data_IF_019338701380
#
_entry.id   IF_019338701380
#
_cell.length_a   1.000
_cell.length_b   1.000
_cell.length_c   1.000
_cell.angle_alpha   90.00
_cell.angle_beta   90.00
_cell.angle_gamma   90.00
#
_symmetry.space_group_name_H-M   'P 1'
#
loop_
_entity.id
_entity.type
_entity.pdbx_description
1 polymer ?
#
# COMPACT_ATOMS: atom_id res chain seq x y z
N UNK A 1 -62.27 -39.55 40.01
CA UNK A 1 -60.96 -38.77 41.02
C UNK A 1 -59.92 -39.02 39.29
N UNK A 2 -60.10 -37.56 39.11
CA UNK A 2 -59.29 -37.95 37.78
C UNK A 2 -57.68 -36.33 38.27
N UNK A 3 -56.91 -37.13 37.89
CA UNK A 3 -55.51 -36.27 38.23
C UNK A 3 -55.39 -35.85 36.80
N UNK A 4 -55.02 -34.44 36.66
CA UNK A 4 -54.77 -33.63 34.89
C UNK A 4 -53.50 -33.42 35.07
N UNK A 5 -52.36 -34.64 34.59
CA UNK A 5 -51.11 -34.11 34.43
C UNK A 5 -51.30 -32.87 33.42
N UNK A 6 -50.28 -31.32 34.16
CA UNK A 6 -49.84 -30.50 33.35
C UNK A 6 -48.63 -30.58 32.68
N UNK A 7 -48.11 -31.36 31.14
CA UNK A 7 -47.13 -31.24 31.01
C UNK A 7 -46.67 -29.49 30.70
N UNK A 8 -45.40 -29.05 31.24
CA UNK A 8 -44.96 -27.53 30.56
C UNK A 8 -43.82 -28.02 29.51
N UNK A 9 -43.90 -27.66 28.55
CA UNK A 9 -42.73 -27.56 27.59
C UNK A 9 -42.14 -25.97 27.63
N UNK A 10 -40.83 -25.97 28.40
CA UNK A 10 -39.70 -25.30 28.29
C UNK A 10 -39.48 -25.38 26.92
N UNK A 11 -39.54 -24.22 25.99
CA UNK A 11 -38.51 -24.14 25.09
C UNK A 11 -36.96 -23.36 25.16
N UNK A 12 -36.76 -23.91 25.24
CA UNK A 12 -35.07 -23.24 25.43
C UNK A 12 -34.60 -22.69 24.12
N UNK A 13 -34.89 -21.37 23.88
CA UNK A 13 -34.22 -20.43 22.84
C UNK A 13 -33.03 -20.61 23.08
N UNK A 14 -31.61 -21.10 22.39
CA UNK A 14 -30.40 -21.14 22.40
C UNK A 14 -30.36 -19.88 21.45
N UNK A 15 -29.89 -18.52 21.81
CA UNK A 15 -29.13 -17.94 21.22
C UNK A 15 -28.17 -18.04 20.66
N UNK A 16 -27.70 -18.60 19.52
CA UNK A 16 -25.82 -18.70 18.68
C UNK A 16 -25.87 -17.08 18.77
N UNK A 17 -25.43 -16.47 19.84
CA UNK A 17 -24.56 -15.11 19.40
C UNK A 17 -23.02 -15.84 18.79
N UNK A 18 -22.68 -15.46 17.88
CA UNK A 18 -21.52 -15.61 16.58
C UNK A 18 -20.78 -14.70 17.58
N UNK A 19 -19.68 -15.08 17.65
CA UNK A 19 -18.79 -13.66 18.02
C UNK A 19 -18.27 -12.96 16.93
N UNK A 20 -18.62 -11.50 16.67
CA UNK A 20 -18.55 -10.48 15.56
C UNK A 20 -17.03 -9.91 15.53
N UNK A 21 -15.99 -10.78 16.81
CA UNK A 21 -14.32 -10.48 17.21
C UNK A 21 -13.80 -10.82 15.97
N UNK A 22 -14.39 -12.25 15.54
CA UNK A 22 -13.36 -12.76 14.35
C UNK A 22 -13.04 -11.69 13.16
N UNK A 23 -14.22 -10.93 12.91
CA UNK A 23 -14.21 -10.47 11.54
C UNK A 23 -12.89 -8.92 11.61
N UNK A 24 -13.21 -8.47 12.77
CA UNK A 24 -11.91 -7.18 13.02
C UNK A 24 -10.47 -7.77 12.99
N UNK A 25 -10.61 -9.01 13.21
CA UNK A 25 -9.10 -9.27 13.18
C UNK A 25 -8.68 -9.67 11.53
N UNK A 26 -9.33 -9.57 10.78
CA UNK A 26 -8.79 -9.63 9.18
C UNK A 26 -8.62 -8.71 8.31
N UNK A 27 -8.73 -7.10 9.21
CA UNK A 27 -8.46 -6.15 8.44
C UNK A 27 -6.91 -5.44 9.35
N UNK A 28 -6.54 -6.19 10.23
CA UNK A 28 -5.20 -6.00 10.41
C UNK A 28 -3.74 -6.74 10.08
N UNK A 29 -4.00 -7.95 9.23
CA UNK A 29 -3.17 -8.51 9.62
C UNK A 29 -2.26 -8.05 8.34
N UNK A 30 -2.02 -7.12 7.64
CA UNK A 30 -1.42 -6.98 6.28
C UNK A 30 -1.27 -5.31 6.14
N UNK A 31 -0.94 -4.26 6.82
CA UNK A 31 -1.19 -2.73 6.46
C UNK A 31 -0.46 -2.71 5.31
N UNK A 32 1.00 -3.01 5.05
CA UNK A 32 2.12 -3.11 4.40
C UNK A 32 1.92 -2.03 2.89
N UNK A 33 0.70 -3.43 2.28
CA UNK A 33 0.07 -2.78 0.91
C UNK A 33 -0.73 -1.20 0.89
N UNK A 34 -1.33 -0.74 1.90
CA UNK A 34 -1.88 0.47 2.11
C UNK A 34 -0.87 1.50 2.57
N UNK A 35 0.08 0.94 3.38
CA UNK A 35 1.31 2.07 3.45
C UNK A 35 2.02 2.39 2.64
N UNK A 36 2.76 0.77 1.99
CA UNK A 36 3.26 1.32 0.51
C UNK A 36 2.40 2.29 -0.70
N UNK A 37 1.24 1.77 -1.00
CA UNK A 37 0.77 2.84 -1.83
C UNK A 37 0.21 3.89 -1.75
N UNK A 38 0.39 4.51 -0.27
CA UNK A 38 0.62 6.02 0.74
C UNK A 38 1.86 6.62 0.37
N UNK A 39 2.82 5.58 0.58
CA UNK A 39 4.56 6.25 0.06
C UNK A 39 4.51 6.44 -1.05
N UNK A 40 4.56 5.23 -2.46
CA UNK A 40 4.55 5.70 -3.60
C UNK A 40 3.74 6.98 -4.26
N UNK A 41 2.31 7.48 -3.43
CA UNK A 41 1.80 8.69 -4.28
C UNK A 41 2.54 9.99 -3.55
N UNK A 42 3.47 9.69 -2.36
CA UNK A 42 3.80 10.62 -1.83
C UNK A 42 5.52 11.06 -2.52
N UNK A 43 6.31 10.01 -3.23
CA UNK A 43 7.57 9.89 -3.94
C UNK A 43 7.12 10.13 -5.07
N UNK A 44 5.58 9.80 -5.94
CA UNK A 44 5.34 10.52 -7.15
C UNK A 44 5.22 12.02 -6.96
N UNK A 45 4.52 12.60 -5.92
CA UNK A 45 4.29 14.10 -5.63
C UNK A 45 5.68 14.41 -5.93
N UNK A 46 6.82 14.06 -5.07
CA UNK A 46 7.98 14.61 -5.03
C UNK A 46 8.75 14.65 -5.97
N UNK A 47 8.86 13.70 -6.92
CA UNK A 47 9.56 13.56 -7.95
C UNK A 47 8.90 14.43 -8.75
N UNK A 48 7.41 14.88 -9.48
CA UNK A 48 6.47 15.70 -10.14
C UNK A 48 7.20 17.10 -10.03
N UNK A 49 7.26 17.62 -8.61
CA UNK A 49 7.39 18.56 -8.31
C UNK A 49 8.76 19.27 -8.61
N UNK A 50 9.09 19.49 -9.86
CA UNK A 50 11.10 20.41 -10.38
C UNK A 50 10.71 21.22 -9.81
N UNK A 51 12.32 21.44 -9.54
CA UNK A 51 12.73 23.11 -8.78
C UNK A 51 13.53 23.75 -10.38
N UNK A 52 14.36 22.81 -11.12
CA UNK A 52 14.89 23.54 -12.77
C UNK A 52 14.62 22.60 -13.73
N UNK A 53 15.14 22.80 -14.78
CA UNK A 53 14.40 22.69 -15.66
C UNK A 53 15.29 22.18 -16.93
N UNK A 54 16.76 21.39 -16.22
CA UNK A 54 17.14 20.34 -16.94
C UNK A 54 16.35 19.43 -17.34
N UNK A 55 16.92 19.41 -18.82
CA UNK A 55 16.20 17.88 -20.19
C UNK A 55 16.66 16.95 -19.64
N UNK A 56 17.84 16.35 -19.28
CA UNK A 56 18.47 15.35 -19.28
C UNK A 56 17.63 14.53 -17.43
N UNK A 57 17.38 15.33 -16.26
CA UNK A 57 17.42 15.29 -15.37
C UNK A 57 15.68 15.36 -15.79
N UNK A 58 14.91 15.47 -16.64
CA UNK A 58 13.53 15.66 -16.59
C UNK A 58 13.30 14.22 -17.21
N UNK A 59 14.01 14.28 -17.86
CA UNK A 59 13.87 12.33 -18.50
C UNK A 59 14.08 11.76 -17.60
N UNK A 60 14.98 11.90 -16.92
CA UNK A 60 15.14 10.76 -15.81
C UNK A 60 14.08 10.66 -14.77
N UNK A 61 13.69 11.69 -14.38
CA UNK A 61 12.42 11.59 -13.25
C UNK A 61 11.17 11.87 -14.16
N UNK A 62 11.49 11.72 -15.60
CA UNK A 62 10.06 10.90 -16.42
C UNK A 62 9.33 8.92 -16.58
N UNK A 63 10.88 8.93 -16.20
CA UNK A 63 10.81 7.44 -16.19
C UNK A 63 10.92 6.70 -14.91
N UNK A 64 11.31 7.65 -14.07
CA UNK A 64 10.85 7.07 -12.69
C UNK A 64 9.29 7.09 -12.21
N UNK A 65 8.72 8.81 -12.76
CA UNK A 65 7.06 8.88 -12.43
C UNK A 65 6.42 7.26 -13.29
N UNK A 66 6.99 7.18 -14.45
CA UNK A 66 6.46 5.94 -15.15
C UNK A 66 6.41 5.02 -14.09
N UNK A 67 7.40 4.67 -13.89
CA UNK A 67 7.87 3.48 -12.59
C UNK A 67 6.71 3.09 -11.35
N UNK A 68 6.71 4.45 -10.89
CA UNK A 68 5.95 4.79 -9.81
C UNK A 68 4.50 4.21 -9.71
N UNK A 69 4.41 4.68 -10.86
CA UNK A 69 2.53 4.49 -11.52
C UNK A 69 2.64 3.29 -11.54
N UNK A 70 3.49 2.48 -12.49
CA UNK A 70 3.17 1.07 -12.81
C UNK A 70 3.16 0.37 -11.27
N UNK A 71 4.28 0.44 -10.54
CA UNK A 71 3.97 0.20 -9.02
C UNK A 71 2.71 0.43 -8.45
N UNK A 72 2.35 1.31 -8.01
CA UNK A 72 1.24 1.82 -7.76
C UNK A 72 -0.31 0.86 -8.01
N UNK A 73 0.08 0.56 -9.55
CA UNK A 73 -1.27 -0.25 -10.33
C UNK A 73 -0.95 -1.77 -10.05
N UNK A 74 0.38 -2.11 -10.03
CA UNK A 74 0.78 -3.29 -9.69
C UNK A 74 -0.22 -3.70 -8.03
N UNK A 75 0.22 -2.73 -7.19
CA UNK A 75 -0.08 -3.32 -5.56
C UNK A 75 -1.50 -2.97 -5.46
N UNK A 76 -2.17 -2.05 -6.08
CA UNK A 76 -3.43 -1.76 -5.94
C UNK A 76 -4.41 -3.06 -6.00
N UNK A 77 -4.24 -3.78 -7.36
CA UNK A 77 -4.85 -4.85 -7.74
C UNK A 77 -4.06 -6.37 -6.44
N UNK A 78 -2.83 -6.17 -6.37
CA UNK A 78 -2.58 -6.97 -5.10
C UNK A 78 -2.99 -6.79 -3.90
N UNK A 79 -3.42 -5.60 -3.49
CA UNK A 79 -4.01 -5.06 -2.24
C UNK A 79 -5.54 -5.58 -2.38
N UNK A 80 -6.37 -5.47 -3.77
CA UNK A 80 -7.73 -5.74 -3.89
C UNK A 80 -7.92 -7.06 -3.70
N UNK A 81 -6.85 -8.11 -4.35
CA UNK A 81 -6.90 -9.21 -4.80
C UNK A 81 -6.59 -9.98 -3.01
N UNK A 82 -6.05 -9.14 -1.94
CA UNK A 82 -5.64 -9.49 -0.67
C UNK A 82 -6.92 -9.07 0.26
N UNK A 83 -8.42 -8.60 -0.42
CA UNK A 83 -9.38 -8.02 0.34
C UNK A 83 -9.21 -6.95 1.06
N UNK A 84 -8.21 -5.91 0.80
CA UNK A 84 -7.89 -4.83 1.34
C UNK A 84 -8.94 -3.78 0.67
N UNK A 85 -9.82 -2.75 1.77
CA UNK A 85 -10.23 -1.42 0.86
C UNK A 85 -9.16 -0.56 1.07
N UNK A 86 -8.77 -0.45 -0.42
CA UNK A 86 -7.46 1.15 -0.86
C UNK A 86 -8.15 2.30 -0.28
N UNK A 87 -9.52 2.67 0.04
CA UNK A 87 -9.81 3.98 0.31
C UNK A 87 -8.98 3.97 1.94
N UNK A 88 -8.94 3.41 2.71
CA UNK A 88 -8.15 3.05 4.02
C UNK A 88 -6.41 3.21 4.32
N UNK A 89 -6.36 3.35 2.62
CA UNK A 89 -4.72 4.02 2.90
C UNK A 89 -4.47 5.50 3.54
N UNK A 90 -3.05 5.70 4.31
CA UNK A 90 -2.98 6.85 4.94
C UNK A 90 -3.18 7.50 3.63
N UNK A 91 -3.04 9.24 4.44
CA UNK A 91 -2.75 10.59 3.54
C UNK A 91 -1.02 10.24 3.00
N UNK A 92 -0.97 10.83 1.90
CA UNK A 92 0.17 11.48 1.70
C UNK A 92 1.24 12.07 2.47
N UNK A 93 2.08 12.04 3.02
CA UNK A 93 2.67 12.99 3.93
C UNK A 93 3.34 14.20 2.74
N UNK A 94 2.85 15.24 2.99
CA UNK A 94 3.48 16.57 2.02
C UNK A 94 4.95 16.92 2.86
N UNK A 95 5.88 16.86 2.25
CA UNK A 95 7.06 17.30 2.71
C UNK A 95 7.56 18.30 1.76
N UNK A 96 7.84 19.72 2.47
CA UNK A 96 8.56 20.95 1.75
C UNK A 96 10.56 20.61 1.55
N UNK A 97 10.82 21.07 0.54
CA UNK A 97 12.43 21.00 0.89
C UNK A 97 12.45 21.52 -0.45
N UNK A 98 13.92 21.63 -1.04
CA UNK A 98 14.81 21.60 -2.40
C UNK A 98 14.58 20.44 -3.11
N UNK A 99 14.60 20.97 -4.45
CA UNK A 99 14.36 19.43 -5.47
C UNK A 99 15.52 18.64 -5.04
N UNK A 100 17.40 18.77 -4.92
CA UNK A 100 18.19 17.25 -4.61
C UNK A 100 17.37 16.90 -3.13
N UNK A 101 16.77 17.82 -1.99
CA UNK A 101 15.70 17.19 -0.51
C UNK A 101 14.34 16.37 -1.02
N UNK A 102 14.18 16.87 -2.42
CA UNK A 102 13.03 16.38 -2.38
C UNK A 102 12.79 14.84 -3.26
N UNK A 103 13.75 14.46 -4.12
CA UNK A 103 14.87 12.86 -4.45
C UNK A 103 15.09 12.71 -3.81
N UNK A 104 15.81 12.80 -2.72
CA UNK A 104 16.01 11.67 -1.72
C UNK A 104 15.60 11.19 -0.61
N UNK A 105 13.67 12.03 -0.71
CA UNK A 105 12.40 11.87 0.22
C UNK A 105 12.04 10.58 -0.32
N UNK A 106 12.06 10.91 -1.42
CA UNK A 106 11.26 10.27 -2.47
C UNK A 106 11.89 8.55 -2.79
N UNK A 107 13.37 8.55 -2.90
CA UNK A 107 14.40 7.79 -2.55
C UNK A 107 14.30 6.93 -1.42
N UNK A 108 13.63 7.71 -0.45
CA UNK A 108 13.38 6.75 1.05
C UNK A 108 12.12 5.85 1.19
N UNK A 109 11.40 6.91 0.63
CA UNK A 109 10.21 6.26 0.53
C UNK A 109 10.03 4.98 -0.43
N UNK A 110 10.40 5.30 -1.63
CA UNK A 110 10.35 3.94 -2.60
C UNK A 110 11.32 2.61 -2.14
N UNK A 111 12.46 2.96 -1.29
CA UNK A 111 12.67 1.61 -0.36
C UNK A 111 12.17 1.43 0.90
N UNK A 112 11.18 2.38 1.50
CA UNK A 112 10.85 2.31 2.55
C UNK A 112 9.10 0.89 1.89
N UNK A 113 8.48 1.67 0.53
CA UNK A 113 7.39 1.07 0.04
C UNK A 113 8.02 -0.62 0.01
N UNK A 114 9.41 -0.62 -0.77
CA UNK A 114 10.15 -1.80 -1.20
C UNK A 114 9.62 -2.90 0.40
N UNK A 115 10.34 -2.47 1.78
CA UNK A 115 10.64 -2.79 2.45
C UNK A 115 8.86 -3.70 3.05
N UNK A 116 8.26 -2.86 2.95
CA UNK A 116 6.86 -3.00 3.50
C UNK A 116 6.01 -4.14 2.88
N UNK A 117 6.00 -4.03 1.69
CA UNK A 117 5.49 -4.74 0.32
C UNK A 117 6.51 -6.26 0.54
N UNK A 118 7.94 -6.62 0.72
CA UNK A 118 8.40 -7.93 1.01
C UNK A 118 7.99 -8.81 1.85
N UNK A 119 7.72 -8.14 3.00
CA UNK A 119 7.45 -9.07 4.34
C UNK A 119 5.92 -9.61 3.84
N UNK A 120 5.06 -9.01 3.21
CA UNK A 120 3.19 -9.34 3.37
C UNK A 120 3.57 -10.41 2.11
N UNK A 121 3.37 -11.36 2.37
CA UNK A 121 2.51 -12.34 1.30
C UNK A 121 2.07 -13.65 1.61
N UNK A 122 0.94 -13.82 2.00
CA UNK A 122 0.11 -15.72 2.67
C UNK A 122 -0.84 -15.53 1.03
N UNK A 123 -1.10 -14.38 -0.31
CA UNK A 123 -1.90 -14.75 -1.06
C UNK A 123 -1.10 -14.95 -1.95
N UNK A 124 -0.99 -16.48 -2.99
CA UNK A 124 -0.74 -17.07 -3.93
C UNK A 124 -1.33 -15.83 -4.97
N UNK A 125 -2.51 -15.40 -5.15
CA UNK A 125 -3.19 -14.28 -6.15
C UNK A 125 -2.40 -13.06 -6.10
N UNK A 126 -2.00 -12.72 -4.89
CA UNK A 126 -1.22 -11.69 -4.88
C UNK A 126 -0.09 -11.22 -5.41
N UNK A 127 1.00 -12.70 -4.83
CA UNK A 127 2.46 -12.61 -4.89
C UNK A 127 2.85 -11.85 -6.38
N UNK A 128 2.11 -12.53 -7.75
CA UNK A 128 2.89 -12.14 -8.65
C UNK A 128 2.62 -10.42 -8.72
N UNK A 129 1.80 -10.21 -8.50
CA UNK A 129 1.52 -8.72 -8.63
C UNK A 129 2.26 -8.00 -7.41
N UNK A 130 2.35 -8.23 -6.63
CA UNK A 130 3.53 -7.67 -5.28
C UNK A 130 4.95 -7.97 -5.98
N UNK A 131 5.45 -8.82 -6.43
CA UNK A 131 6.82 -9.30 -7.34
C UNK A 131 6.87 -8.26 -8.50
N UNK A 132 5.78 -7.35 -9.07
CA UNK A 132 5.92 -7.02 -10.38
C UNK A 132 5.90 -5.40 -9.46
N UNK A 133 5.42 -4.83 -8.37
CA UNK A 133 5.55 -3.91 -8.00
C UNK A 133 6.64 -3.35 -7.36
N UNK A 134 7.11 -4.46 -6.88
CA UNK A 134 8.88 -4.81 -6.01
C UNK A 134 9.83 -4.30 -7.02
N UNK A 135 9.74 -4.90 -8.62
CA UNK A 135 10.60 -4.49 -9.82
C UNK A 135 10.31 -3.58 -10.16
N UNK A 136 9.25 -2.52 -10.09
CA UNK A 136 9.00 -0.98 -10.95
C UNK A 136 9.54 -0.47 -9.78
N UNK A 137 9.38 -0.49 -8.25
CA UNK A 137 9.84 0.30 -7.15
C UNK A 137 11.64 0.45 -7.25
N UNK A 138 12.03 -0.40 -7.69
CA UNK A 138 13.72 -0.65 -7.99
C UNK A 138 13.85 0.06 -9.21
N UNK A 139 12.92 0.02 -10.20
CA UNK A 139 13.50 0.56 -10.88
C UNK A 139 13.14 2.21 -10.81
N UNK A 140 11.82 2.74 -10.58
CA UNK A 140 11.46 4.03 -10.02
C UNK A 140 12.61 4.70 -9.20
N UNK A 141 13.93 3.77 -8.04
CA UNK A 141 14.72 4.01 -7.33
C UNK A 141 15.89 3.98 -8.02
N UNK A 142 16.39 3.65 -9.24
CA UNK A 142 17.38 3.89 -10.05
C UNK A 142 17.63 5.04 -10.88
N UNK A 143 15.97 5.36 -11.43
CA UNK A 143 15.65 6.56 -12.32
C UNK A 143 16.12 7.62 -11.19
N UNK A 144 15.39 7.85 -10.02
CA UNK A 144 15.37 9.15 -8.92
C UNK A 144 16.79 8.63 -8.62
N UNK A 145 17.58 7.95 -8.72
CA UNK A 145 18.97 8.28 -8.20
C UNK A 145 19.80 8.67 -9.34
N UNK A 146 19.60 8.23 -10.52
CA UNK A 146 20.11 8.83 -11.99
C UNK A 146 19.70 10.31 -11.82
N UNK A 147 18.60 10.72 -11.67
CA UNK A 147 18.15 12.30 -11.29
C UNK A 147 18.93 13.29 -10.70
N UNK A 148 19.30 12.54 -9.73
CA UNK A 148 20.22 13.21 -8.26
C UNK A 148 21.54 13.61 -8.90
N UNK A 149 21.96 12.88 -9.74
CA UNK A 149 23.58 12.84 -10.50
C UNK A 149 23.74 14.40 -11.11
N UNK A 150 22.35 14.87 -11.66
CA UNK A 150 22.42 15.69 -12.25
C UNK A 150 22.56 17.18 -11.41
N UNK A 151 22.36 17.32 -10.33
CA UNK A 151 22.15 17.87 -9.03
C UNK A 151 23.41 18.40 -8.31
N UNK A 152 24.14 18.10 -9.17
CA UNK A 152 25.74 18.13 -8.37
C UNK A 152 26.84 18.62 -9.04
N UNK A 153 26.17 19.69 -9.99
CA UNK A 153 26.84 20.23 -11.37
C UNK A 153 25.75 22.36 -10.80
#
# INVERSE_FOLDING_TARGET
MTSKLKLALLGAFGAMTLPVAAQAQWWSQHPGYLHALSDLRTAYWLIQHRGADDPAQANEENHALGEVRAAYQELEQASIADGKNISDQPPPGFVWGDHGGRLHKALDLLRKAHDEIGSEEDNPAARGLRDRANHHIDNAGRWTAAALQFWHF
#
